data_IF_999997658984
#
_entry.id   IF_999997658984
#
_cell.length_a   1.000
_cell.length_b   1.000
_cell.length_c   1.000
_cell.angle_alpha   90.00
_cell.angle_beta   90.00
_cell.angle_gamma   90.00
#
_symmetry.space_group_name_H-M   'P 1'
#
loop_
_entity.id
_entity.type
_entity.pdbx_description
1 polymer ?
#
# COMPACT_ATOMS: atom_id res chain seq x y z
N UNK A 1 -0.75 6.40 8.54
CA UNK A 1 -0.10 5.12 7.73
C UNK A 1 1.95 5.05 7.71
N UNK A 2 2.06 5.77 7.03
CA UNK A 2 3.73 5.80 6.68
C UNK A 2 4.73 5.36 8.58
N UNK A 3 4.14 6.79 8.91
CA UNK A 3 4.28 6.46 10.59
C UNK A 3 4.32 5.27 11.74
N UNK A 4 3.05 5.02 11.24
CA UNK A 4 3.09 3.63 11.64
C UNK A 4 4.03 2.43 11.60
N UNK A 5 4.27 2.28 10.06
CA UNK A 5 5.26 1.21 9.45
C UNK A 5 6.76 1.99 10.00
N UNK A 6 6.89 2.78 10.30
CA UNK A 6 8.14 3.02 11.41
C UNK A 6 8.30 2.98 12.49
N UNK A 7 7.21 2.88 12.80
CA UNK A 7 7.11 2.46 14.43
C UNK A 7 7.00 1.33 14.72
N UNK A 8 6.81 0.66 13.66
CA UNK A 8 6.87 -1.09 13.92
C UNK A 8 7.87 -1.71 12.81
N UNK A 9 8.59 -1.30 13.09
CA UNK A 9 10.28 -1.58 12.66
C UNK A 9 10.53 -1.75 11.05
N UNK A 10 9.81 -1.25 10.67
CA UNK A 10 9.90 -0.85 8.83
C UNK A 10 10.69 0.38 8.73
N UNK A 11 11.81 -0.50 7.99
CA UNK A 11 12.24 0.55 6.84
C UNK A 11 11.36 0.97 5.74
N UNK A 12 11.70 2.71 5.86
CA UNK A 12 11.45 3.35 4.67
C UNK A 12 12.44 3.77 3.59
N UNK A 13 11.79 3.43 2.44
CA UNK A 13 12.89 3.97 1.04
C UNK A 13 12.08 4.42 0.42
N UNK A 14 12.45 5.57 -0.63
CA UNK A 14 11.81 6.11 -1.56
C UNK A 14 11.84 5.47 -2.90
N UNK A 15 12.96 4.37 -3.18
CA UNK A 15 13.49 3.95 -4.35
C UNK A 15 12.66 2.11 -3.90
N UNK A 16 11.83 2.01 -5.15
CA UNK A 16 10.73 0.97 -5.38
C UNK A 16 11.14 -0.48 -5.32
N UNK A 17 13.07 -0.27 -5.94
CA UNK A 17 13.50 -1.71 -6.68
C UNK A 17 14.40 -2.22 -5.51
N UNK A 18 14.60 -0.77 -3.99
CA UNK A 18 15.04 -1.64 -2.79
C UNK A 18 13.85 -1.92 -1.79
N UNK A 19 12.47 -2.34 -2.05
CA UNK A 19 11.14 -2.29 -1.36
C UNK A 19 11.01 -3.65 -0.92
N UNK A 20 10.85 -4.10 -0.28
CA UNK A 20 10.18 -5.29 0.20
C UNK A 20 8.42 -5.36 0.04
N UNK A 21 8.07 -4.38 -0.29
CA UNK A 21 6.49 -4.13 -0.60
C UNK A 21 6.25 -2.90 -0.73
N UNK A 22 6.08 -2.39 -1.66
CA UNK A 22 5.31 -1.02 -2.13
C UNK A 22 4.19 -0.65 -1.99
N UNK A 23 3.73 0.92 -1.30
CA UNK A 23 3.00 1.06 -1.15
C UNK A 23 2.03 2.20 -2.51
N UNK A 24 1.04 2.83 -3.06
CA UNK A 24 0.97 3.15 -3.63
C UNK A 24 -0.01 4.11 -3.21
N UNK A 25 0.20 5.43 -2.82
CA UNK A 25 -0.81 6.53 -2.38
C UNK A 25 -1.57 7.06 -3.29
N UNK A 26 -2.63 6.62 -3.75
CA UNK A 26 -3.79 7.07 -5.02
C UNK A 26 -4.18 8.33 -4.41
N UNK A 27 -4.87 9.06 -5.40
CA UNK A 27 -5.38 10.73 -5.58
C UNK A 27 -6.70 10.41 -6.38
N UNK A 28 -7.70 10.56 -6.17
CA UNK A 28 -9.05 10.22 -6.98
C UNK A 28 -9.76 11.75 -7.33
N UNK A 29 -9.23 12.74 -7.12
CA UNK A 29 -10.22 13.88 -7.50
C UNK A 29 -10.10 14.26 -8.90
N UNK A 30 -8.94 14.60 -9.44
CA UNK A 30 -8.90 15.05 -11.13
C UNK A 30 -8.37 13.90 -12.13
N UNK A 31 -9.12 13.34 -13.22
CA UNK A 31 -9.03 12.40 -14.30
C UNK A 31 -7.23 12.11 -14.34
N UNK A 32 -6.46 13.29 -14.78
CA UNK A 32 -5.15 12.95 -14.87
C UNK A 32 -4.23 12.27 -13.49
N UNK A 33 -4.67 12.49 -12.17
CA UNK A 33 -4.26 12.16 -11.18
C UNK A 33 -4.28 10.63 -10.91
N UNK A 34 -6.00 10.06 -11.16
CA UNK A 34 -6.58 9.27 -11.54
C UNK A 34 -5.52 7.49 -12.38
N UNK A 35 -5.29 8.89 -13.73
CA UNK A 35 -4.44 7.79 -14.64
C UNK A 35 -3.41 7.34 -14.08
N UNK A 36 -2.61 8.61 -13.79
CA UNK A 36 -0.97 8.59 -13.02
C UNK A 36 -0.80 7.58 -11.65
N UNK A 37 -2.35 7.47 -11.29
CA UNK A 37 -2.62 6.56 -9.63
C UNK A 37 -2.37 5.05 -10.67
N UNK A 38 -2.92 4.96 -11.66
CA UNK A 38 -3.48 3.62 -12.10
C UNK A 38 -2.10 3.11 -12.43
N UNK A 39 -0.94 4.10 -13.35
CA UNK A 39 -0.02 3.51 -13.78
C UNK A 39 0.95 3.12 -12.72
N UNK A 40 1.22 3.80 -11.89
CA UNK A 40 1.68 3.29 -10.53
C UNK A 40 1.60 2.41 -10.00
N UNK A 41 0.16 1.85 -10.04
CA UNK A 41 -0.30 0.70 -9.69
C UNK A 41 -0.03 -0.71 -10.42
N UNK A 42 0.09 -0.43 -11.90
CA UNK A 42 0.51 -1.83 -12.93
C UNK A 42 2.17 -1.27 -12.97
N UNK A 43 3.05 -0.34 -12.40
CA UNK A 43 4.08 -0.33 -12.36
C UNK A 43 4.81 -1.34 -11.33
N UNK A 44 4.17 -0.93 -10.06
CA UNK A 44 4.26 -1.77 -8.63
C UNK A 44 4.11 -3.16 -9.18
N UNK A 45 3.54 -3.81 -9.92
CA UNK A 45 2.77 -4.63 -9.99
C UNK A 45 3.81 -5.61 -10.95
N UNK A 46 4.66 -4.83 -11.87
CA UNK A 46 5.75 -5.26 -12.61
C UNK A 46 6.91 -5.49 -11.42
N UNK A 47 7.45 -4.63 -10.76
CA UNK A 47 8.32 -4.97 -9.83
C UNK A 47 7.90 -6.39 -9.05
N UNK A 48 6.86 -6.39 -8.64
CA UNK A 48 5.98 -7.89 -8.19
C UNK A 48 6.39 -9.06 -8.55
N UNK A 49 6.06 -9.04 -9.91
CA UNK A 49 5.95 -9.98 -11.20
C UNK A 49 7.62 -10.55 -11.03
N UNK A 50 8.67 -9.84 -11.10
CA UNK A 50 9.68 -9.46 -11.86
C UNK A 50 9.88 -10.20 -9.87
N UNK A 51 9.97 -10.28 -9.03
CA UNK A 51 10.62 -11.09 -7.88
C UNK A 51 10.85 -9.83 -7.36
N UNK A 52 10.62 -8.33 -7.73
CA UNK A 52 11.69 -7.70 -7.13
C UNK A 52 11.36 -7.46 -6.02
N UNK A 53 9.92 -6.47 -5.65
CA UNK A 53 9.07 -6.83 -4.35
C UNK A 53 7.92 -8.14 -4.34
N UNK A 54 7.94 -7.65 -2.80
CA UNK A 54 6.68 -9.20 -2.15
C UNK A 54 4.89 -8.74 -2.51
N UNK A 55 4.97 -7.69 -2.20
CA UNK A 55 3.95 -7.69 -2.70
C UNK A 55 3.42 -5.91 -2.62
N UNK A 56 2.36 -5.36 -3.15
CA UNK A 56 1.67 -4.07 -3.46
C UNK A 56 0.63 -3.98 -3.09
N UNK A 57 0.91 -2.64 -1.78
CA UNK A 57 -0.76 -2.22 -0.88
C UNK A 57 -1.26 -0.92 -2.22
N UNK A 58 -2.26 -0.79 -2.08
CA UNK A 58 -2.98 0.52 -2.66
C UNK A 58 -3.51 0.86 -1.72
N UNK A 59 -3.97 2.50 -1.44
CA UNK A 59 -4.20 3.06 -0.76
C UNK A 59 -4.52 4.56 -1.09
N UNK A 60 -5.39 5.12 0.25
CA UNK A 60 -5.38 6.83 -0.30
C UNK A 60 -6.98 7.07 -1.24
N UNK A 61 -7.16 8.30 -1.42
CA UNK A 61 -8.58 8.50 -2.28
C UNK A 61 -9.48 8.16 -3.16
N UNK A 62 -8.63 7.52 -4.11
CA UNK A 62 -9.28 6.66 -5.26
C UNK A 62 -9.36 5.48 -5.25
N UNK A 63 -8.87 4.62 -3.79
CA UNK A 63 -9.29 3.37 -3.40
C UNK A 63 -10.33 3.45 -2.58
N UNK A 64 -10.72 5.01 -2.09
CA UNK A 64 -11.68 5.10 -1.19
C UNK A 64 -13.20 5.46 -1.50
N UNK A 65 -12.76 6.10 -3.37
CA UNK A 65 -14.21 6.47 -4.12
C UNK A 65 -14.81 5.26 -4.56
N UNK A 66 -13.72 4.96 -5.09
CA UNK A 66 -13.88 3.35 -6.24
C UNK A 66 -13.61 2.61 -5.74
N UNK A 67 -13.64 1.86 -4.86
CA UNK A 67 -13.19 0.68 -3.68
C UNK A 67 -13.31 -0.66 -4.64
N UNK A 68 -14.91 -0.98 -5.00
CA UNK A 68 -15.49 -1.66 -6.07
C UNK A 68 -14.92 -2.19 -7.05
N UNK A 69 -14.85 -0.76 -7.95
CA UNK A 69 -14.28 -1.17 -8.74
C UNK A 69 -12.86 -1.79 -9.15
N UNK A 70 -11.79 -1.02 -7.64
CA UNK A 70 -10.41 -1.64 -8.25
C UNK A 70 -10.34 -2.69 -7.70
N UNK A 71 -11.34 -2.93 -6.48
CA UNK A 71 -11.13 -4.55 -5.87
C UNK A 71 -11.38 -5.50 -7.31
N UNK A 72 -12.47 -4.87 -8.03
CA UNK A 72 -12.67 -5.66 -9.28
C UNK A 72 -11.37 -5.95 -10.60
N UNK A 73 -11.38 -4.78 -10.56
CA UNK A 73 -10.16 -4.70 -11.89
C UNK A 73 -8.95 -4.64 -11.87
N UNK A 74 -8.30 -4.21 -10.21
CA UNK A 74 -6.90 -4.52 -10.12
C UNK A 74 -6.68 -5.46 -8.79
N UNK A 75 -7.27 -6.84 -8.89
CA UNK A 75 -7.16 -7.59 -8.03
C UNK A 75 -5.83 -8.14 -8.43
N UNK A 76 -5.45 -8.31 -9.64
CA UNK A 76 -4.32 -9.17 -9.74
C UNK A 76 -2.96 -8.47 -9.88
N UNK A 77 -3.22 -7.24 -9.96
CA UNK A 77 -2.13 -6.30 -9.51
C UNK A 77 -2.24 -5.48 -8.09
N UNK A 78 -3.03 -5.82 -7.04
CA UNK A 78 -2.94 -5.28 -5.55
C UNK A 78 -3.05 -6.46 -5.08
N UNK A 79 -1.96 -6.41 -3.82
CA UNK A 79 -1.94 -7.77 -3.39
C UNK A 79 -3.42 -7.06 -1.94
N UNK A 80 -3.23 -5.88 -1.58
CA UNK A 80 -4.19 -5.28 -0.88
C UNK A 80 -4.44 -4.18 -1.60
N UNK A 81 -5.79 -3.27 -1.06
CA UNK A 81 -6.29 -2.25 -1.17
C UNK A 81 -7.07 -1.95 0.03
N UNK A 82 -6.89 -0.58 0.56
CA UNK A 82 -7.15 -0.35 1.91
C UNK A 82 -7.91 1.06 1.48
N UNK A 83 -8.73 1.35 2.05
CA UNK A 83 -9.41 2.67 1.92
C UNK A 83 -8.77 3.79 3.36
N UNK A 84 -9.07 5.04 3.23
CA UNK A 84 -9.14 5.79 4.17
C UNK A 84 -8.63 5.64 5.64
N UNK A 85 -10.41 4.57 5.85
CA UNK A 85 -10.47 4.06 7.08
C UNK A 85 -9.69 2.99 8.06
N UNK A 86 -8.94 2.30 6.24
CA UNK A 86 -8.38 1.35 7.12
C UNK A 86 -6.79 1.35 6.90
N UNK A 87 -6.02 2.56 7.04
CA UNK A 87 -4.84 2.82 6.65
C UNK A 87 -3.99 2.87 7.74
N UNK A 88 -5.03 2.97 9.33
CA UNK A 88 -4.43 2.27 10.21
C UNK A 88 -3.87 0.90 10.63
N UNK A 89 -4.52 -0.15 9.78
CA UNK A 89 -4.42 -1.39 9.51
C UNK A 89 -3.07 -1.83 8.91
N UNK A 90 -2.56 -0.91 8.53
CA UNK A 90 -1.43 -1.12 6.78
C UNK A 90 -0.49 -2.39 7.60
N UNK A 91 0.05 -1.86 8.66
CA UNK A 91 0.76 -2.65 9.44
C UNK A 91 0.55 -3.88 9.50
N UNK A 92 -0.34 -4.86 9.76
CA UNK A 92 -1.00 -6.01 9.64
C UNK A 92 -1.07 -6.31 8.50
N UNK A 93 -1.45 -5.44 7.38
CA UNK A 93 -1.76 -6.15 5.78
C UNK A 93 -0.29 -6.46 5.66
N UNK A 94 0.82 -5.47 5.76
CA UNK A 94 2.60 -5.96 5.66
C UNK A 94 3.02 -6.98 6.20
N UNK A 95 2.71 -7.17 7.50
CA UNK A 95 3.56 -8.21 7.97
C UNK A 95 2.86 -9.74 7.36
N UNK A 96 1.41 -9.69 7.04
CA UNK A 96 0.73 -10.93 5.95
C UNK A 96 1.45 -11.01 5.11
N UNK A 97 1.99 -9.79 3.99
CA UNK A 97 2.36 -10.18 3.03
C UNK A 97 3.92 -10.48 3.13
N UNK A 98 4.77 -10.08 4.07
CA UNK A 98 5.67 -10.79 4.46
C UNK A 98 6.28 -11.82 5.24
N UNK A 99 4.55 -12.39 5.20
CA UNK A 99 4.71 -13.78 6.39
C UNK A 99 5.28 -13.00 8.26
N UNK A 100 5.32 -12.47 8.39
CA UNK A 100 5.72 -11.96 10.03
C UNK A 100 4.53 -11.93 10.77
N UNK A 101 4.96 -12.69 11.77
CA UNK A 101 4.08 -12.90 13.21
C UNK A 101 4.56 -11.83 14.04
N UNK A 102 3.81 -11.23 14.76
CA UNK A 102 3.77 -9.80 15.31
C UNK A 102 2.80 -10.10 16.85
N UNK A 103 3.60 -9.93 17.93
CA UNK A 103 2.73 -9.91 19.50
C UNK A 103 2.36 -8.69 19.52
N UNK A 104 2.48 -7.35 19.17
CA UNK A 104 2.02 -6.11 19.92
C UNK A 104 2.36 -5.14 18.56
N UNK A 105 1.30 -4.72 18.25
CA UNK A 105 1.42 -3.71 17.26
C UNK A 105 0.77 -2.25 17.54
N UNK A 106 2.06 -0.99 17.22
CA UNK A 106 2.05 0.35 17.38
C UNK A 106 0.72 0.94 16.76
N UNK A 107 -0.51 1.26 17.04
CA UNK A 107 -1.05 1.28 16.48
C UNK A 107 -2.04 2.89 16.19
N UNK A 108 -1.03 3.63 17.30
CA UNK A 108 -1.09 4.75 17.21
C UNK A 108 0.38 5.19 17.35
N UNK A 109 0.46 6.55 16.74
CA UNK A 109 1.63 7.54 17.39
C UNK A 109 1.55 8.48 18.25
N UNK A 110 2.53 8.77 19.27
CA UNK A 110 2.20 9.44 20.08
C UNK A 110 2.29 11.05 19.27
N UNK A 111 1.55 11.96 19.57
CA UNK A 111 1.20 13.41 18.91
C UNK A 111 2.05 14.44 19.67
N UNK A 112 3.00 14.72 18.91
CA UNK A 112 4.26 15.33 19.33
C UNK A 112 4.06 16.87 18.97
#
# INVERSE_FOLDING_TARGET
MLGLLGGNDYGLTTDPLEADVVIVNTCGFIGPAKEESVDAILAAHRLRREGRCRGVVVTGCLSQRYETDLRQELAEEADEILTLSQETDIVRYVDRLLGRDRERYIDSLPRL
#
